data_IF_809871044645
#
_entry.id   IF_809871044645
#
_cell.length_a   1.000
_cell.length_b   1.000
_cell.length_c   1.000
_cell.angle_alpha   90.00
_cell.angle_beta   90.00
_cell.angle_gamma   90.00
#
_symmetry.space_group_name_H-M   'P 1'
#
loop_
_entity.id
_entity.type
_entity.pdbx_description
1 polymer ?
#
# COMPACT_ATOMS: atom_id res chain seq x y z
N UNK A 1 52.94 -7.70 -67.85
CA UNK A 1 52.29 -6.79 -67.53
C UNK A 1 50.82 -7.34 -67.76
N UNK A 2 49.81 -7.20 -67.12
CA UNK A 2 48.18 -7.38 -66.86
C UNK A 2 47.91 -9.14 -67.01
N UNK A 3 47.61 -9.47 -65.98
CA UNK A 3 46.36 -9.14 -65.14
C UNK A 3 45.41 -10.69 -64.54
N UNK A 4 45.85 -11.37 -63.72
CA UNK A 4 45.10 -12.40 -63.40
C UNK A 4 43.94 -12.36 -62.84
N UNK A 5 43.08 -12.80 -63.40
CA UNK A 5 41.20 -12.63 -62.97
C UNK A 5 41.21 -13.79 -61.92
N UNK A 6 41.05 -13.18 -60.68
CA UNK A 6 40.35 -14.60 -59.73
C UNK A 6 38.93 -14.41 -59.83
N UNK A 7 38.54 -15.85 -59.63
CA UNK A 7 37.41 -16.08 -59.45
C UNK A 7 36.47 -15.95 -57.92
N UNK A 8 35.04 -15.55 -58.78
CA UNK A 8 34.36 -15.11 -57.12
C UNK A 8 33.82 -15.79 -56.88
N UNK A 9 34.71 -16.64 -55.45
CA UNK A 9 33.99 -17.50 -54.91
C UNK A 9 33.46 -17.02 -53.25
N UNK A 10 31.88 -16.74 -53.39
CA UNK A 10 31.20 -16.38 -52.28
C UNK A 10 31.10 -17.07 -50.90
N UNK A 11 31.96 -16.64 -49.82
CA UNK A 11 32.12 -17.21 -48.42
C UNK A 11 30.73 -16.75 -48.02
N UNK A 12 29.89 -17.52 -47.95
CA UNK A 12 28.76 -17.63 -47.07
C UNK A 12 28.92 -17.85 -45.26
N UNK A 13 29.35 -16.91 -44.89
CA UNK A 13 29.56 -16.86 -43.52
C UNK A 13 27.99 -16.80 -42.92
N UNK A 14 28.00 -17.49 -42.34
CA UNK A 14 26.28 -18.19 -41.75
C UNK A 14 26.63 -17.44 -40.16
N UNK A 15 26.32 -16.39 -40.35
CA UNK A 15 25.94 -15.34 -38.46
C UNK A 15 24.76 -16.55 -38.15
N UNK A 16 24.62 -17.47 -37.19
CA UNK A 16 23.47 -17.95 -36.62
C UNK A 16 23.49 -16.89 -35.20
N UNK A 17 22.01 -15.76 -36.28
CA UNK A 17 21.64 -14.68 -35.28
C UNK A 17 21.09 -15.80 -33.83
N UNK A 18 21.54 -16.15 -32.61
CA UNK A 18 20.37 -16.52 -32.03
C UNK A 18 19.82 -15.27 -31.17
N UNK A 19 18.52 -15.20 -31.84
CA UNK A 19 17.27 -14.96 -31.45
C UNK A 19 16.79 -15.58 -29.95
N UNK A 20 17.53 -14.77 -28.98
CA UNK A 20 16.53 -14.91 -27.88
C UNK A 20 15.46 -14.75 -27.97
N UNK A 21 14.30 -15.65 -28.39
CA UNK A 21 13.18 -15.09 -28.29
C UNK A 21 12.58 -14.87 -26.39
N UNK A 22 12.88 -13.93 -25.87
CA UNK A 22 12.48 -13.35 -24.56
C UNK A 22 11.42 -14.01 -24.44
N UNK A 23 11.07 -15.43 -23.14
CA UNK A 23 9.26 -15.77 -23.24
C UNK A 23 9.18 -14.34 -22.77
N UNK A 24 8.50 -13.74 -22.88
CA UNK A 24 7.44 -12.55 -22.18
C UNK A 24 6.69 -13.48 -21.32
N UNK A 25 6.52 -13.27 -20.32
CA UNK A 25 5.57 -14.27 -19.30
C UNK A 25 4.08 -14.14 -19.52
N UNK A 26 3.55 -15.00 -19.85
CA UNK A 26 1.92 -14.47 -20.79
C UNK A 26 1.27 -13.69 -19.55
N UNK A 27 0.64 -12.75 -19.96
CA UNK A 27 0.11 -11.80 -19.22
C UNK A 27 -1.46 -12.75 -18.54
N UNK A 28 -0.75 -12.80 -16.91
CA UNK A 28 -2.28 -13.55 -16.31
C UNK A 28 -2.88 -12.24 -16.37
N UNK A 29 -4.73 -12.53 -16.83
CA UNK A 29 -5.86 -11.88 -17.02
C UNK A 29 -5.86 -11.73 -15.53
N UNK A 30 -5.64 -9.87 -15.37
CA UNK A 30 -6.22 -9.31 -14.17
C UNK A 30 -7.68 -9.61 -13.71
N UNK A 31 -8.09 -10.11 -12.14
CA UNK A 31 -9.52 -10.16 -11.88
C UNK A 31 -9.60 -8.86 -11.46
N UNK A 32 -11.59 -8.46 -12.08
CA UNK A 32 -11.82 -7.34 -11.42
C UNK A 32 -12.93 -7.32 -10.70
N UNK A 33 -12.83 -6.53 -9.35
CA UNK A 33 -13.90 -6.03 -8.44
C UNK A 33 -15.03 -6.47 -8.29
N UNK A 34 -16.07 -7.43 -7.89
CA UNK A 34 -17.27 -7.03 -8.22
C UNK A 34 -18.00 -5.85 -7.34
N UNK A 35 -18.98 -5.62 -7.35
CA UNK A 35 -19.94 -4.94 -6.96
C UNK A 35 -20.11 -4.93 -5.43
N UNK A 36 -20.36 -3.98 -4.17
CA UNK A 36 -20.50 -3.90 -3.19
C UNK A 36 -22.04 -3.66 -2.71
N UNK A 37 -22.63 -3.54 -1.24
CA UNK A 37 -23.97 -3.62 -1.41
C UNK A 37 -23.60 -4.27 -0.11
N UNK A 38 -23.14 -4.67 0.46
CA UNK A 38 -22.90 -5.40 1.63
C UNK A 38 -23.28 -5.08 2.67
N UNK A 39 -23.47 -5.94 4.04
CA UNK A 39 -23.81 -5.37 5.20
C UNK A 39 -22.44 -6.32 5.85
N UNK A 40 -21.34 -5.73 6.69
CA UNK A 40 -20.75 -6.64 7.35
C UNK A 40 -20.34 -6.05 8.51
N UNK A 41 -19.81 -7.43 9.39
CA UNK A 41 -19.71 -7.51 10.77
C UNK A 41 -18.39 -7.73 10.99
N UNK A 42 -17.14 -6.70 11.89
CA UNK A 42 -15.68 -7.53 12.10
C UNK A 42 -15.77 -6.63 13.51
N UNK A 43 -14.89 -7.61 14.28
CA UNK A 43 -14.51 -7.43 15.66
C UNK A 43 -13.16 -6.54 15.79
N UNK A 44 -13.07 -5.77 16.40
CA UNK A 44 -11.59 -5.48 16.55
C UNK A 44 -11.45 -4.59 18.03
N UNK A 45 -9.69 -4.99 18.01
CA UNK A 45 -9.21 -4.65 18.92
C UNK A 45 -8.07 -3.42 19.59
N UNK A 46 -7.94 -2.66 19.88
CA UNK A 46 -7.04 -1.83 20.67
C UNK A 46 -6.16 -2.85 21.74
N UNK A 47 -4.76 -2.68 21.83
CA UNK A 47 -4.01 -3.75 22.65
C UNK A 47 -2.67 -2.90 22.87
N UNK A 48 -2.13 -3.46 24.44
CA UNK A 48 -0.53 -2.96 24.12
C UNK A 48 0.54 -4.51 23.93
N UNK A 49 1.28 -4.15 23.25
CA UNK A 49 2.43 -5.04 22.00
C UNK A 49 3.41 -5.02 23.61
N UNK A 50 4.06 -6.10 23.51
CA UNK A 50 4.90 -6.31 24.34
C UNK A 50 6.72 -5.58 25.04
N UNK A 51 6.70 -4.58 23.70
CA UNK A 51 7.78 -3.84 23.15
C UNK A 51 7.13 -2.28 23.94
N UNK A 52 5.99 -2.10 24.41
CA UNK A 52 5.54 -0.98 24.43
C UNK A 52 4.36 -0.22 23.49
N UNK A 53 4.44 -0.67 22.35
CA UNK A 53 3.50 0.34 21.42
C UNK A 53 2.18 -0.52 21.33
N UNK A 54 1.68 0.31 20.98
CA UNK A 54 0.10 0.07 20.44
C UNK A 54 -0.09 0.01 19.37
N UNK A 55 -0.77 -1.35 19.36
CA UNK A 55 -1.51 -1.93 17.92
C UNK A 55 -3.07 -2.32 17.75
N UNK A 56 -3.64 -2.57 16.39
CA UNK A 56 -5.62 -2.70 16.39
C UNK A 56 -4.88 -4.51 15.98
N UNK A 57 -5.77 -5.23 16.20
CA UNK A 57 -6.27 -6.66 15.77
C UNK A 57 -7.68 -7.11 15.41
N UNK A 58 -7.96 -8.40 14.94
CA UNK A 58 -8.78 -8.54 14.83
C UNK A 58 -9.14 -9.77 15.38
N UNK A 59 -8.64 -10.21 16.20
CA UNK A 59 -8.47 -10.94 17.14
C UNK A 59 -7.58 -10.68 18.76
N UNK A 60 -8.26 -11.12 19.40
CA UNK A 60 -7.16 -10.20 21.02
C UNK A 60 -5.58 -11.05 20.84
N UNK A 61 -4.81 -10.71 21.59
CA UNK A 61 -3.66 -11.19 21.34
C UNK A 61 -2.71 -11.41 20.15
N UNK A 62 -3.38 -10.96 18.88
CA UNK A 62 -2.82 -10.68 17.86
C UNK A 62 -2.86 -9.18 17.03
N UNK A 63 -2.34 -8.23 18.20
CA UNK A 63 -2.72 -6.50 17.17
C UNK A 63 -1.40 -6.34 16.59
N UNK A 64 -1.16 -6.07 15.47
CA UNK A 64 0.06 -5.76 14.64
C UNK A 64 0.01 -4.05 14.30
N UNK A 65 1.40 -3.62 14.36
CA UNK A 65 1.84 -2.80 13.54
C UNK A 65 2.38 -2.53 11.86
N UNK A 66 1.28 -2.20 11.32
CA UNK A 66 0.30 -1.49 10.96
C UNK A 66 -0.66 -2.27 11.09
N UNK A 67 -2.17 -1.99 11.52
CA UNK A 67 -2.89 -2.55 12.32
C UNK A 67 -3.79 -3.30 10.90
N UNK A 68 -4.46 -4.18 10.68
CA UNK A 68 -4.77 -5.20 9.61
C UNK A 68 -5.76 -4.42 8.65
N UNK A 69 -5.62 -4.95 7.56
CA UNK A 69 -6.19 -4.46 6.49
C UNK A 69 -7.56 -4.71 6.08
N UNK A 70 -8.31 -3.17 6.16
CA UNK A 70 -9.97 -3.16 5.90
C UNK A 70 -10.26 -3.18 4.34
N UNK A 71 -10.89 -4.01 3.85
CA UNK A 71 -10.96 -4.36 2.18
C UNK A 71 -12.27 -4.12 2.11
N UNK A 72 -13.05 -3.16 1.43
CA UNK A 72 -14.69 -2.69 1.10
C UNK A 72 -14.75 -2.67 -0.24
N UNK A 73 -15.85 -3.09 -0.70
CA UNK A 73 -16.61 -2.35 -2.02
C UNK A 73 -17.50 -1.13 -1.52
N UNK A 74 -17.59 -0.28 -3.19
CA UNK A 74 -18.62 1.08 -2.82
C UNK A 74 -20.00 0.04 -2.42
N UNK A 75 -20.75 0.66 -1.50
CA UNK A 75 -22.29 0.41 -1.38
C UNK A 75 -22.02 -0.35 -0.37
N UNK A 76 -20.96 -1.35 0.43
CA UNK A 76 -20.91 -1.92 1.63
C UNK A 76 -20.45 -0.97 2.66
N UNK A 77 -21.52 -1.44 4.28
CA UNK A 77 -21.54 -1.07 5.26
C UNK A 77 -21.01 -2.04 5.93
N UNK A 78 -19.68 -1.55 7.12
CA UNK A 78 -19.20 -2.11 8.07
C UNK A 78 -19.14 -1.96 9.21
N UNK A 79 -19.76 -2.75 10.48
CA UNK A 79 -19.83 -2.25 12.05
C UNK A 79 -18.70 -2.93 12.65
N UNK A 80 -17.81 -2.10 13.19
CA UNK A 80 -16.87 -2.59 13.57
C UNK A 80 -17.05 -2.61 15.28
N UNK A 81 -17.58 -4.35 15.83
CA UNK A 81 -17.31 -4.52 17.34
C UNK A 81 -16.04 -4.11 17.68
N UNK A 82 -15.87 -2.86 18.10
CA UNK A 82 -14.74 -2.30 19.06
C UNK A 82 -14.02 -2.53 20.74
N UNK A 83 -13.83 -3.75 20.93
CA UNK A 83 -13.18 -3.15 22.76
C UNK A 83 -11.67 -2.71 22.97
N UNK A 84 -11.89 -1.95 23.41
CA UNK A 84 -10.57 -1.41 24.66
C UNK A 84 -9.66 -2.26 25.20
N UNK A 85 -8.93 -2.49 24.99
CA UNK A 85 -8.37 -3.81 26.03
C UNK A 85 -7.10 -3.04 27.20
N UNK A 86 -6.94 -1.48 26.46
CA UNK A 86 -5.86 -0.86 27.17
C UNK A 86 -6.39 -0.13 28.30
N UNK A 87 -5.40 0.07 29.31
CA UNK A 87 -5.86 0.91 30.59
C UNK A 87 -6.19 3.02 30.39
N UNK A 88 -5.81 3.02 28.92
CA UNK A 88 -6.53 4.52 28.48
C UNK A 88 -7.72 4.49 27.79
N UNK A 89 -7.96 5.82 27.38
CA UNK A 89 -9.10 5.88 26.68
C UNK A 89 -8.51 5.65 24.78
N UNK A 90 -9.26 4.90 24.63
CA UNK A 90 -8.81 4.65 22.72
C UNK A 90 -10.06 4.74 21.61
N UNK A 91 -10.19 5.61 20.54
CA UNK A 91 -11.07 5.37 19.74
C UNK A 91 -9.81 4.53 18.58
N UNK A 92 -11.08 4.96 17.13
CA UNK A 92 -11.26 4.06 15.87
C UNK A 92 -11.83 5.18 15.40
N UNK A 93 -11.04 6.36 14.02
CA UNK A 93 -11.45 7.38 13.39
C UNK A 93 -10.69 6.96 12.15
N UNK A 94 -11.49 7.26 10.66
CA UNK A 94 -11.38 6.85 9.92
C UNK A 94 -11.12 7.95 8.56
N UNK A 95 -10.42 7.65 7.75
CA UNK A 95 -10.75 8.44 6.82
C UNK A 95 -11.56 7.93 5.09
N UNK A 96 -11.94 9.23 4.68
CA UNK A 96 -12.32 9.16 3.08
C UNK A 96 -13.89 8.05 3.28
N UNK A 97 -13.96 7.33 4.62
CA UNK A 97 -15.39 6.65 4.52
C UNK A 97 -16.65 7.55 4.63
N UNK A 98 -18.09 7.14 4.54
CA UNK A 98 -19.03 8.12 5.12
C UNK A 98 -19.32 7.12 6.86
N UNK A 99 -19.24 8.18 7.42
CA UNK A 99 -19.51 7.83 9.42
C UNK A 99 -20.37 9.11 9.75
N UNK A 100 -21.49 8.75 10.72
CA UNK A 100 -21.94 9.70 11.47
C UNK A 100 -21.41 10.30 12.97
N UNK A 101 -21.39 11.10 13.25
CA UNK A 101 -20.51 11.87 14.13
C UNK A 101 -20.58 11.41 16.08
N UNK A 102 -21.29 10.00 15.83
CA UNK A 102 -21.08 9.14 16.63
C UNK A 102 -20.15 7.99 16.35
N UNK A 103 -19.84 7.65 15.23
CA UNK A 103 -18.50 6.88 14.89
C UNK A 103 -17.54 7.63 14.78
N UNK A 104 -17.22 8.99 14.61
CA UNK A 104 -15.81 9.46 14.32
C UNK A 104 -14.56 9.65 15.20
N UNK A 105 -14.80 8.70 16.19
CA UNK A 105 -13.59 8.01 17.33
C UNK A 105 -12.84 9.42 17.98
N UNK A 106 -13.68 10.64 18.10
CA UNK A 106 -13.47 12.20 19.21
C UNK A 106 -13.65 11.83 19.99
N UNK A 107 -12.67 12.69 21.08
CA UNK A 107 -13.58 12.55 22.44
C UNK A 107 -14.62 14.12 22.13
N UNK A 108 -14.72 14.75 21.19
CA UNK A 108 -15.20 16.02 21.15
C UNK A 108 -17.16 15.72 21.26
N UNK A 109 -17.21 14.81 20.61
CA UNK A 109 -18.40 13.95 20.33
C UNK A 109 -18.61 12.74 21.19
N UNK A 110 -18.07 12.40 22.36
CA UNK A 110 -17.82 11.14 22.79
C UNK A 110 -17.88 9.90 22.31
N UNK A 111 -17.52 9.83 21.02
CA UNK A 111 -17.46 8.68 20.19
C UNK A 111 -15.81 7.71 20.41
N UNK A 112 -15.34 8.07 21.55
CA UNK A 112 -14.10 7.36 21.73
C UNK A 112 -14.67 6.59 22.90
N UNK A 113 -13.65 5.27 23.27
CA UNK A 113 -13.70 4.11 24.13
C UNK A 113 -12.63 4.33 25.12
N UNK A 114 -13.68 4.12 26.66
CA UNK A 114 -13.07 3.86 28.00
C UNK A 114 -12.59 2.64 27.79
N UNK A 115 -11.50 2.92 28.90
CA UNK A 115 -10.92 1.36 29.44
C UNK A 115 -11.62 0.07 29.37
N UNK A 116 -11.40 -1.14 28.73
CA UNK A 116 -12.12 -2.10 28.93
C UNK A 116 -13.89 -2.04 28.38
N UNK A 117 -14.26 -1.48 27.94
CA UNK A 117 -15.58 -0.33 27.47
C UNK A 117 -15.55 -1.16 25.77
N UNK A 118 -16.71 -1.56 25.02
CA UNK A 118 -16.86 -1.87 23.72
C UNK A 118 -17.73 -0.96 22.82
N UNK A 119 -17.85 -0.83 22.13
CA UNK A 119 -18.04 0.20 21.03
C UNK A 119 -18.51 -0.62 19.62
N UNK A 120 -19.53 -0.22 18.84
CA UNK A 120 -19.70 -0.51 17.80
C UNK A 120 -19.21 0.63 16.61
N UNK A 121 -18.43 1.21 15.87
CA UNK A 121 -17.94 1.98 14.65
C UNK A 121 -19.11 1.71 13.41
N UNK A 122 -19.73 2.49 12.82
CA UNK A 122 -20.51 2.22 11.56
C UNK A 122 -19.87 2.90 10.60
N UNK A 123 -19.09 2.13 9.72
CA UNK A 123 -18.52 2.96 8.77
C UNK A 123 -19.58 2.73 7.06
N UNK A 124 -19.67 3.26 6.17
CA UNK A 124 -20.64 3.41 5.55
C UNK A 124 -19.74 3.80 3.71
N UNK A 125 -19.95 3.25 2.51
CA UNK A 125 -19.29 3.26 1.58
C UNK A 125 -20.49 4.09 0.46
N UNK A 126 -20.37 4.52 -0.52
CA UNK A 126 -21.49 4.87 -1.66
C UNK A 126 -20.59 5.06 -2.89
N UNK A 127 -21.31 4.37 -4.15
CA UNK A 127 -21.24 4.60 -5.66
C UNK A 127 -21.08 6.18 -6.22
N UNK A 128 -20.75 6.43 -7.27
CA UNK A 128 -20.61 7.81 -7.57
C UNK A 128 -21.69 7.85 -8.19
N UNK A 129 -21.76 9.12 -8.64
CA UNK A 129 -23.93 9.15 -9.46
C UNK A 129 -23.93 11.05 -9.79
N UNK A 130 -24.44 10.99 -10.22
CA UNK A 130 -25.47 12.63 -10.71
C UNK A 130 -26.16 12.83 -9.62
N UNK A 131 -26.18 13.92 -8.81
CA UNK A 131 -27.09 14.43 -8.03
C UNK A 131 -28.09 15.19 -8.73
N UNK A 132 -29.67 15.60 -8.20
CA UNK A 132 -30.19 16.29 -8.69
C UNK A 132 -30.33 17.52 -8.97
N UNK A 133 -29.37 18.60 -8.34
CA UNK A 133 -28.36 19.61 -8.84
C UNK A 133 -27.85 19.50 -10.56
N UNK A 134 -27.44 18.12 -10.39
CA UNK A 134 -27.21 18.09 -11.88
C UNK A 134 -25.01 17.91 -11.71
N UNK A 135 -25.04 17.77 -10.32
CA UNK A 135 -23.36 17.73 -10.00
C UNK A 135 -23.28 16.33 -10.30
N UNK A 136 -21.65 16.11 -9.94
CA UNK A 136 -21.61 14.73 -9.86
C UNK A 136 -20.89 14.57 -8.19
N UNK A 137 -21.12 13.57 -7.69
CA UNK A 137 -20.76 12.56 -6.23
C UNK A 137 -19.89 11.68 -6.59
N UNK A 138 -18.45 12.04 -6.30
CA UNK A 138 -17.36 11.32 -6.51
C UNK A 138 -17.95 10.07 -5.27
N UNK A 139 -17.89 8.97 -5.71
CA UNK A 139 -17.79 7.68 -4.64
C UNK A 139 -16.50 7.87 -3.81
N UNK A 140 -16.65 6.38 -2.64
CA UNK A 140 -16.05 6.08 -1.43
C UNK A 140 -14.60 5.37 -2.08
N UNK A 141 -14.74 5.51 -3.32
CA UNK A 141 -13.43 4.61 -3.55
C UNK A 141 -12.28 4.92 -3.36
N UNK A 142 -11.28 4.56 -3.09
CA UNK A 142 -9.93 4.81 -3.04
C UNK A 142 -9.04 4.49 -1.91
N UNK A 143 -7.77 4.45 -1.87
CA UNK A 143 -6.54 4.07 -0.80
C UNK A 143 -6.95 5.29 0.58
N UNK A 144 -7.32 4.75 1.92
CA UNK A 144 -7.61 5.74 2.45
C UNK A 144 -6.76 4.72 4.10
N UNK A 145 -7.11 5.29 4.97
CA UNK A 145 -6.81 4.69 6.66
C UNK A 145 -7.41 4.90 7.39
N UNK A 146 -7.19 3.96 8.83
CA UNK A 146 -8.21 4.38 10.22
C UNK A 146 -6.82 4.63 11.19
N UNK A 147 -7.16 5.13 12.19
CA UNK A 147 -6.33 5.55 13.38
C UNK A 147 -6.77 5.85 14.87
N UNK A 148 -6.08 5.66 15.66
CA UNK A 148 -6.57 6.58 16.60
C UNK A 148 -6.64 8.37 16.75
N UNK A 149 -7.44 8.84 17.45
CA UNK A 149 -7.55 9.99 17.86
C UNK A 149 -7.39 10.41 19.38
N UNK A 150 -7.64 10.12 20.31
CA UNK A 150 -7.67 10.16 21.60
C UNK A 150 -6.42 9.71 22.91
N UNK A 151 -5.41 8.77 22.23
CA UNK A 151 -4.24 8.65 23.23
C UNK A 151 -3.36 9.28 23.20
N UNK A 152 -2.94 9.93 24.22
CA UNK A 152 -1.64 11.06 24.46
C UNK A 152 -2.33 12.54 24.16
N UNK A 153 -3.01 13.05 22.94
CA UNK A 153 -3.25 13.99 22.56
C UNK A 153 -5.49 14.10 22.24
N UNK A 154 -5.60 14.59 21.84
CA UNK A 154 -6.99 15.30 21.67
C UNK A 154 -7.50 14.59 20.09
N UNK A 155 -5.85 14.62 19.63
CA UNK A 155 -5.79 14.22 18.15
C UNK A 155 -5.10 13.15 17.94
N UNK A 156 -4.81 12.18 19.05
CA UNK A 156 -4.05 10.71 19.13
C UNK A 156 -3.07 10.69 18.09
N UNK A 157 -1.89 12.18 19.09
CA UNK A 157 -0.27 11.95 18.66
C UNK A 157 0.20 10.98 19.14
N UNK A 158 -0.05 10.06 20.68
CA UNK A 158 0.52 9.66 21.58
C UNK A 158 0.02 7.92 20.80
N UNK A 159 -1.29 7.64 19.87
CA UNK A 159 -1.83 6.70 19.93
C UNK A 159 -0.96 6.51 18.10
N UNK A 160 -0.99 7.40 17.44
CA UNK A 160 -0.55 7.28 16.61
C UNK A 160 0.81 6.98 16.11
N UNK A 161 1.66 7.91 16.89
CA UNK A 161 3.38 7.65 17.12
C UNK A 161 3.25 5.75 17.65
N UNK A 162 2.88 5.30 18.69
CA UNK A 162 2.86 4.28 19.33
C UNK A 162 2.58 3.14 18.18
N UNK A 163 1.39 2.88 17.17
CA UNK A 163 1.17 1.94 16.27
C UNK A 163 -0.35 1.83 16.04
N UNK A 164 -0.89 2.68 16.18
CA UNK A 164 -2.59 2.82 16.09
C UNK A 164 -2.96 3.46 14.76
N UNK A 165 -2.49 2.87 13.90
CA UNK A 165 -3.04 3.14 12.60
C UNK A 165 -3.08 1.88 11.71
N UNK A 166 -3.92 1.76 10.48
CA UNK A 166 -3.74 0.78 9.73
C UNK A 166 -4.69 0.88 8.53
N UNK A 167 -4.50 0.49 7.76
CA UNK A 167 -5.24 0.92 5.89
C UNK A 167 -6.69 0.41 6.16
N UNK A 168 -7.29 0.84 5.21
CA UNK A 168 -8.58 0.43 4.39
C UNK A 168 -8.64 0.77 3.33
N UNK A 169 -9.02 -0.27 1.98
CA UNK A 169 -9.17 0.33 0.48
C UNK A 169 -10.65 0.12 0.58
N UNK A 170 -11.21 1.06 0.08
CA UNK A 170 -12.61 0.82 -1.05
C UNK A 170 -12.61 0.68 -2.32
N UNK A 171 -12.76 -0.32 -2.84
CA UNK A 171 -12.95 -0.61 -4.51
C UNK A 171 -14.13 -0.14 -5.15
N UNK A 172 -13.72 0.08 -6.31
CA UNK A 172 -15.21 0.55 -7.10
C UNK A 172 -15.37 -0.92 -7.83
N UNK A 173 -16.21 -0.96 -8.59
CA UNK A 173 -17.03 -2.24 -9.55
C UNK A 173 -16.02 -2.08 -10.55
N UNK A 174 -15.28 -2.97 -10.99
CA UNK A 174 -14.47 -3.47 -12.34
C UNK A 174 -13.00 -2.65 -11.67
N UNK A 175 -12.74 -2.50 -10.48
CA UNK A 175 -11.07 -2.05 -10.22
C UNK A 175 -10.60 -3.30 -10.44
N UNK A 176 -8.94 -3.31 -10.75
CA UNK A 176 -8.40 -4.11 -10.94
C UNK A 176 -7.82 -4.57 -9.69
N UNK A 177 -7.89 -6.25 -8.98
CA UNK A 177 -7.43 -6.29 -7.97
C UNK A 177 -5.79 -7.27 -8.26
N UNK A 178 -5.05 -6.80 -7.26
CA UNK A 178 -3.83 -7.71 -7.20
C UNK A 178 -3.09 -8.97 -6.54
N UNK A 179 -2.31 -9.86 -6.71
CA UNK A 179 -2.15 -10.64 -6.40
C UNK A 179 -1.74 -11.08 -5.13
N UNK A 180 -0.96 -9.71 -4.45
CA UNK A 180 -0.93 -9.70 -2.97
C UNK A 180 -0.87 -8.09 -2.71
N UNK A 181 -1.40 -7.45 -1.65
CA UNK A 181 -1.48 -6.22 -1.21
C UNK A 181 -0.35 -5.67 0.32
N UNK A 182 0.43 -4.91 -0.07
CA UNK A 182 1.47 -4.60 0.98
C UNK A 182 1.57 -2.85 1.59
N UNK A 183 1.59 -2.60 3.22
CA UNK A 183 1.01 -2.14 3.48
C UNK A 183 2.40 -0.77 3.97
N UNK A 184 2.80 0.25 3.73
CA UNK A 184 4.27 1.12 3.84
C UNK A 184 3.73 2.24 4.90
N UNK A 185 3.68 2.60 5.55
CA UNK A 185 3.34 3.69 6.61
C UNK A 185 4.78 3.90 7.26
N UNK A 186 4.96 5.50 6.51
CA UNK A 186 5.83 6.46 7.31
C UNK A 186 5.33 7.11 8.30
N UNK A 187 5.89 6.68 9.47
CA UNK A 187 5.06 7.49 10.68
C UNK A 187 6.52 7.82 11.16
N UNK A 188 6.79 9.21 11.29
CA UNK A 188 7.60 9.90 11.94
C UNK A 188 9.17 9.48 10.84
N UNK A 189 10.06 9.53 11.92
CA UNK A 189 10.93 8.90 11.06
C UNK A 189 11.32 7.26 10.79
N UNK A 190 10.52 6.81 11.27
CA UNK A 190 10.52 4.88 11.14
C UNK A 190 9.15 4.22 9.57
N UNK A 191 9.91 3.26 9.03
CA UNK A 191 9.02 2.72 8.42
C UNK A 191 7.85 1.83 9.11
N UNK A 192 6.28 1.52 9.26
CA UNK A 192 5.96 0.54 9.86
C UNK A 192 6.59 0.46 11.37
N UNK A 193 6.52 1.65 12.49
CA UNK A 193 7.08 1.41 13.58
C UNK A 193 8.77 0.81 13.76
N UNK A 194 9.07 0.44 12.93
CA UNK A 194 10.00 -0.73 12.37
C UNK A 194 11.34 0.09 12.99
N UNK A 195 12.54 -0.24 13.78
CA UNK A 195 14.17 -0.02 13.90
C UNK A 195 14.39 0.69 12.42
N UNK A 196 15.40 1.70 12.60
CA UNK A 196 15.99 2.03 11.16
C UNK A 196 16.66 0.75 10.34
N UNK A 197 16.96 1.00 9.33
CA UNK A 197 17.07 -0.28 8.49
C UNK A 197 16.68 -1.36 9.07
N UNK A 198 15.94 -2.06 9.09
CA UNK A 198 15.46 -2.50 9.49
C UNK A 198 14.10 -3.57 8.59
N UNK A 199 13.42 -2.85 7.27
CA UNK A 199 12.70 -2.55 6.24
C UNK A 199 11.26 -1.87 6.64
N UNK A 200 10.36 -2.88 6.40
CA UNK A 200 9.85 -4.08 5.84
C UNK A 200 10.82 -4.42 4.80
N UNK A 201 10.47 -5.79 4.51
CA UNK A 201 10.95 -6.07 3.20
C UNK A 201 9.77 -7.01 2.73
N UNK A 202 9.29 -6.89 1.66
CA UNK A 202 8.68 -7.37 0.41
C UNK A 202 8.70 -8.62 -0.66
N UNK A 203 8.31 -9.61 -0.99
CA UNK A 203 8.61 -10.35 -1.95
C UNK A 203 7.27 -10.70 -2.93
N UNK A 204 7.97 -10.36 -4.42
CA UNK A 204 7.37 -11.25 -5.28
C UNK A 204 7.81 -11.91 -6.71
N UNK A 205 7.32 -12.28 -7.09
CA UNK A 205 7.91 -13.01 -8.29
C UNK A 205 7.55 -12.15 -9.90
N UNK A 206 8.58 -11.91 -10.83
CA UNK A 206 8.80 -11.26 -11.45
C UNK A 206 7.32 -11.75 -12.32
N UNK A 207 6.41 -10.38 -12.60
CA UNK A 207 5.46 -10.75 -13.43
C UNK A 207 3.78 -10.69 -12.31
N UNK A 208 4.18 -10.99 -10.81
CA UNK A 208 3.24 -10.92 -10.04
C UNK A 208 2.19 -8.98 -10.09
N UNK A 209 1.65 -9.07 -9.92
CA UNK A 209 0.80 -7.56 -9.36
C UNK A 209 0.65 -7.50 -8.35
N UNK A 210 1.39 -6.34 -7.65
CA UNK A 210 1.45 -6.08 -6.28
C UNK A 210 0.87 -4.63 -6.18
N UNK A 211 -0.19 -4.62 -5.23
CA UNK A 211 -0.70 -3.49 -4.24
C UNK A 211 0.31 -2.84 -3.27
N UNK A 212 0.58 -1.56 -3.40
CA UNK A 212 0.95 -0.90 -2.48
C UNK A 212 -0.11 0.58 -1.89
N UNK A 213 -0.20 0.18 -0.14
CA UNK A 213 -0.98 1.02 0.27
C UNK A 213 0.30 2.22 0.80
N UNK A 214 0.14 3.42 0.97
CA UNK A 214 1.29 4.37 1.19
C UNK A 214 0.52 5.41 2.21
N UNK A 215 1.03 4.94 3.55
CA UNK A 215 0.33 6.15 4.07
C UNK A 215 1.52 7.26 5.54
N UNK A 216 1.24 8.05 5.39
CA UNK A 216 2.08 9.23 6.47
C UNK A 216 1.51 9.42 7.64
N UNK A 217 2.30 9.58 8.28
CA UNK A 217 1.96 9.69 9.83
C UNK A 217 2.93 10.89 10.48
N UNK A 218 2.63 11.31 11.69
CA UNK A 218 3.76 11.96 12.80
C UNK A 218 3.69 13.31 12.07
N UNK A 219 5.05 13.90 12.10
CA UNK A 219 5.28 15.39 12.11
C UNK A 219 6.26 15.86 11.17
N UNK A 220 6.77 14.99 10.11
CA UNK A 220 7.42 14.93 9.09
C UNK A 220 6.48 15.03 7.99
N UNK A 221 7.45 15.98 6.50
CA UNK A 221 6.83 15.23 5.26
C UNK A 221 7.57 14.76 4.80
N UNK A 222 7.52 13.63 3.73
CA UNK A 222 8.42 12.36 3.07
C UNK A 222 8.06 13.04 1.55
N UNK A 223 9.24 12.39 1.14
CA UNK A 223 9.38 11.57 -0.38
C UNK A 223 9.27 10.04 -0.89
N UNK A 224 8.55 9.65 -0.65
CA UNK A 224 8.27 7.82 -1.43
C UNK A 224 8.61 7.54 -2.53
N UNK A 225 9.51 6.84 -2.64
CA UNK A 225 10.32 6.31 -3.86
C UNK A 225 10.66 5.05 -4.24
N UNK A 226 10.41 4.27 -5.12
CA UNK A 226 10.25 2.79 -5.51
C UNK A 226 11.41 2.96 -6.46
N UNK A 227 12.53 1.90 -6.42
CA UNK A 227 13.10 2.15 -7.47
C UNK A 227 12.68 1.14 -8.75
N UNK A 228 13.27 1.28 -9.85
CA UNK A 228 12.56 0.01 -11.31
C UNK A 228 10.75 0.38 -11.39
N UNK A 229 10.35 1.12 -10.79
CA UNK A 229 8.90 0.75 -10.70
C UNK A 229 8.09 2.30 -10.46
N UNK A 230 7.03 2.06 -11.26
CA UNK A 230 6.37 3.77 -11.59
C UNK A 230 4.70 3.35 -11.28
N UNK A 231 4.05 4.28 -11.28
CA UNK A 231 3.13 4.47 -11.12
C UNK A 231 2.25 5.72 -11.62
N UNK A 232 0.66 5.61 -11.81
CA UNK A 232 0.00 7.23 -11.85
C UNK A 232 -0.05 7.56 -10.93
N UNK A 233 -0.69 8.88 -10.95
CA UNK A 233 -0.46 9.86 -9.36
C UNK A 233 -2.16 10.11 -9.99
N UNK A 234 -3.09 9.06 -9.46
CA UNK A 234 -4.15 9.23 -9.58
C UNK A 234 -4.89 8.27 -8.47
N UNK A 235 -5.86 7.78 -8.58
CA UNK A 235 -6.92 6.94 -7.55
C UNK A 235 -6.51 6.08 -7.74
N UNK A 236 -6.18 5.35 -8.54
CA UNK A 236 -5.70 3.63 -8.98
C UNK A 236 -4.03 3.58 -8.76
N UNK A 237 -3.25 4.49 -8.96
CA UNK A 237 -1.86 4.21 -9.56
C UNK A 237 -2.26 3.60 -11.10
N UNK A 238 -2.75 3.66 -11.66
CA UNK A 238 -2.87 2.92 -12.76
C UNK A 238 -3.84 3.81 -14.09
N UNK A 239 -3.10 4.03 -15.19
CA UNK A 239 -3.97 5.01 -16.14
C UNK A 239 -4.88 4.56 -16.98
N UNK A 240 -6.00 4.90 -16.93
CA UNK A 240 -7.65 4.82 -17.51
C UNK A 240 -7.16 3.75 -18.76
N UNK A 241 -6.56 4.36 -19.80
CA UNK A 241 -5.72 4.29 -21.27
C UNK A 241 -5.09 5.57 -21.96
N UNK A 242 -4.71 5.25 -22.75
CA UNK A 242 -4.04 6.44 -23.87
C UNK A 242 -4.49 8.23 -23.50
N UNK A 243 -5.75 8.17 -23.31
CA UNK A 243 -6.36 9.70 -23.29
C UNK A 243 -6.15 10.17 -21.48
N UNK A 244 -5.93 9.08 -20.16
CA UNK A 244 -5.88 9.67 -19.25
C UNK A 244 -3.80 10.76 -19.35
N UNK A 245 -4.27 11.94 -18.76
CA UNK A 245 -3.10 12.92 -18.61
C UNK A 245 -2.61 12.72 -17.12
N UNK A 246 -2.55 11.66 -16.28
CA UNK A 246 -1.90 11.57 -15.23
C UNK A 246 -0.58 11.87 -15.43
N UNK A 247 0.30 11.77 -14.42
CA UNK A 247 1.53 12.07 -14.60
C UNK A 247 1.85 10.41 -13.94
N UNK A 248 2.69 10.12 -14.23
CA UNK A 248 3.79 8.96 -14.06
C UNK A 248 4.37 9.20 -13.59
N UNK A 249 4.89 8.70 -12.30
CA UNK A 249 5.79 8.91 -11.07
C UNK A 249 6.16 7.84 -10.58
N UNK A 250 7.71 7.83 -10.22
CA UNK A 250 7.88 7.06 -8.87
C UNK A 250 8.73 7.60 -8.09
N UNK A 251 8.32 9.07 -7.39
CA UNK A 251 8.47 9.52 -6.19
C UNK A 251 7.40 10.35 -6.10
N UNK A 252 6.31 10.66 -5.15
CA UNK A 252 5.50 11.43 -4.55
C UNK A 252 6.46 11.97 -3.04
N UNK A 253 5.76 13.39 -3.11
CA UNK A 253 5.74 13.79 -1.97
C UNK A 253 4.62 13.66 -0.77
N UNK A 254 4.85 13.61 0.43
CA UNK A 254 3.52 13.19 1.41
C UNK A 254 3.57 14.07 2.60
N UNK A 255 2.84 14.05 3.32
CA UNK A 255 2.87 14.82 4.59
C UNK A 255 1.92 13.98 5.65
N UNK A 256 1.41 14.40 6.83
CA UNK A 256 0.82 13.68 7.82
C UNK A 256 -0.61 13.49 7.53
N UNK A 257 -1.10 12.34 7.92
CA UNK A 257 -2.49 11.57 7.37
C UNK A 257 -2.55 11.42 6.05
N UNK A 258 -1.71 12.16 4.90
CA UNK A 258 -2.04 11.72 3.82
C UNK A 258 -1.66 10.02 3.58
N UNK A 259 -2.39 9.48 2.40
CA UNK A 259 -2.85 8.13 1.75
C UNK A 259 -2.85 8.24 0.26
N UNK A 260 -2.17 7.13 -0.10
CA UNK A 260 -2.03 6.91 -1.57
C UNK A 260 -1.74 5.24 -2.08
N UNK A 261 -2.31 4.83 -3.08
CA UNK A 261 -1.96 3.60 -3.63
C UNK A 261 -1.77 3.40 -4.98
N UNK A 262 -1.72 2.32 -5.27
CA UNK A 262 -1.19 2.17 -6.54
C UNK A 262 -0.49 0.56 -6.95
N UNK A 263 -1.10 -0.32 -7.83
CA UNK A 263 -0.36 -1.39 -8.22
C UNK A 263 0.58 -1.50 -9.40
N UNK A 264 1.77 -2.71 -9.39
CA UNK A 264 2.51 -2.54 -10.20
C UNK A 264 2.72 -4.07 -10.84
N UNK A 265 3.12 -3.77 -11.63
CA UNK A 265 3.88 -5.66 -12.29
C UNK A 265 5.27 -5.58 -11.70
N UNK A 266 5.41 -7.26 -10.68
CA UNK A 266 6.85 -6.77 -10.32
C UNK A 266 7.57 -7.18 -11.36
N UNK A 267 8.75 -6.26 -11.58
CA UNK A 267 9.80 -6.60 -12.78
C UNK A 267 9.58 -5.40 -13.83
N UNK A 268 8.21 -5.43 -14.30
CA UNK A 268 7.78 -4.98 -15.61
C UNK A 268 8.82 -4.39 -16.41
N UNK A 269 9.56 -4.47 -17.24
CA UNK A 269 10.77 -4.26 -18.74
C UNK A 269 12.09 -3.82 -17.47
N UNK A 270 12.31 -4.54 -16.09
CA UNK A 270 13.71 -4.77 -15.41
C UNK A 270 13.89 -5.81 -14.39
N UNK A 271 13.12 -6.34 -14.87
CA UNK A 271 13.67 -7.51 -14.29
C UNK A 271 13.30 -8.21 -12.59
N UNK A 272 14.11 -9.18 -12.40
CA UNK A 272 14.09 -9.72 -10.61
C UNK A 272 15.48 -8.77 -9.99
N UNK A 273 15.66 -8.54 -8.69
CA UNK A 273 16.42 -7.53 -8.10
C UNK A 273 16.20 -7.45 -7.10
N UNK A 274 16.88 -6.61 -5.81
CA UNK A 274 16.34 -6.00 -5.10
C UNK A 274 16.02 -5.06 -4.82
N UNK A 275 14.88 -4.70 -5.07
CA UNK A 275 15.19 -3.01 -5.63
C UNK A 275 14.48 -2.49 -3.87
N UNK A 276 15.14 -1.11 -3.77
CA UNK A 276 14.86 -0.49 -2.95
C UNK A 276 13.88 0.08 -3.41
N UNK A 277 12.93 0.70 -1.87
CA UNK A 277 12.20 1.81 -1.46
C UNK A 277 12.47 2.48 -0.54
N UNK A 278 12.41 3.76 -0.29
CA UNK A 278 12.53 4.78 0.69
C UNK A 278 11.72 5.92 1.06
N UNK A 279 12.52 6.80 1.56
CA UNK A 279 11.99 8.21 1.67
C UNK A 279 13.21 8.89 0.60
N UNK A 280 12.84 9.67 -0.16
CA UNK A 280 14.03 10.33 -0.61
C UNK A 280 14.60 11.61 0.17
N UNK A 281 13.30 12.02 0.75
CA UNK A 281 14.76 13.23 1.97
C UNK A 281 16.06 12.28 2.31
N UNK A 282 17.13 12.89 2.35
CA UNK A 282 18.48 12.13 2.29
C UNK A 282 18.97 11.87 3.36
N UNK A 283 18.50 12.58 4.58
CA UNK A 283 19.04 12.65 5.57
C UNK A 283 18.09 11.16 6.07
N UNK A 284 16.67 11.37 5.72
CA UNK A 284 15.70 10.19 6.03
C UNK A 284 15.69 8.93 5.62
N UNK A 285 16.73 9.21 4.43
CA UNK A 285 17.20 7.44 3.84
C UNK A 285 18.50 7.22 4.53
N UNK A 286 19.22 8.13 4.88
CA UNK A 286 20.86 8.17 5.40
C UNK A 286 20.45 7.12 7.25
N UNK A 287 19.53 7.87 7.44
CA UNK A 287 19.06 7.44 9.03
C UNK A 287 17.80 6.11 8.68
N UNK A 288 17.56 5.41 8.08
CA UNK A 288 17.10 3.94 7.77
C UNK A 288 15.83 4.06 7.31
N UNK A 289 14.90 4.91 6.88
CA UNK A 289 14.05 4.64 6.12
C UNK A 289 13.58 4.16 5.00
N UNK A 290 14.63 3.13 4.92
CA UNK A 290 15.05 1.99 3.65
C UNK A 290 14.05 0.71 3.80
N UNK A 291 13.04 -0.14 3.00
CA UNK A 291 13.41 -1.57 2.80
C UNK A 291 13.65 -1.71 1.61
N UNK A 292 13.10 -3.02 1.16
CA UNK A 292 13.43 -3.70 -0.01
C UNK A 292 12.18 -4.44 -1.00
N UNK A 293 11.95 -4.19 -1.75
CA UNK A 293 11.40 -5.17 -2.72
C UNK A 293 11.91 -5.79 -3.54
N UNK A 294 11.51 -7.20 -2.79
CA UNK A 294 12.49 -8.20 -3.41
C UNK A 294 11.97 -8.56 -4.64
N UNK A 295 12.23 -8.63 -5.88
CA UNK A 295 11.82 -8.97 -7.02
C UNK A 295 12.52 -10.37 -7.43
N UNK A 296 11.85 -12.20 -7.04
CA UNK A 296 12.61 -13.12 -7.53
C UNK A 296 12.06 -13.61 -8.99
N UNK A 297 13.21 -14.15 -9.46
CA UNK A 297 12.44 -15.01 -10.61
C UNK A 297 11.95 -16.20 -10.18
N UNK A 298 11.27 -16.66 -11.81
CA UNK A 298 10.30 -18.28 -11.70
C UNK A 298 11.38 -19.01 -10.65
N UNK A 299 12.44 -19.21 -10.86
CA UNK A 299 13.49 -20.48 -9.67
C UNK A 299 13.51 -20.25 -8.43
N UNK A 300 13.05 -18.89 -8.00
CA UNK A 300 12.86 -18.36 -6.67
C UNK A 300 14.47 -17.72 -6.26
N UNK A 301 15.45 -17.23 -7.50
CA UNK A 301 16.31 -16.94 -6.81
C UNK A 301 16.54 -15.28 -7.24
N UNK A 302 17.26 -14.28 -6.41
CA UNK A 302 17.02 -12.87 -6.85
C UNK A 302 18.91 -12.56 -7.35
N UNK A 303 18.67 -12.36 -8.14
CA UNK A 303 20.43 -11.38 -9.07
C UNK A 303 21.03 -10.70 -7.82
N UNK A 304 22.35 -11.14 -7.58
CA UNK A 304 23.16 -10.20 -6.71
C UNK A 304 23.21 -9.89 -5.64
N UNK A 305 22.06 -10.58 -4.61
CA UNK A 305 21.40 -10.71 -3.46
C UNK A 305 21.67 -11.79 -2.96
N UNK A 306 22.65 -11.88 -2.25
CA UNK A 306 22.64 -12.50 -0.53
C UNK A 306 21.64 -12.38 0.42
N UNK A 307 20.73 -13.05 0.66
CA UNK A 307 20.22 -12.83 1.59
C UNK A 307 21.15 -12.55 3.48
N UNK A 308 20.98 -11.95 4.36
CA UNK A 308 22.04 -11.75 5.27
C UNK A 308 22.10 -13.17 5.93
N UNK A 309 22.83 -13.81 6.06
CA UNK A 309 22.93 -15.13 6.75
C UNK A 309 22.10 -15.11 8.27
N UNK A 310 20.96 -16.33 8.42
CA UNK A 310 20.52 -16.25 9.63
C UNK A 310 21.66 -15.88 10.84
N UNK A 311 21.62 -15.59 11.64
CA UNK A 311 22.44 -15.47 12.77
C UNK A 311 21.19 -15.57 14.05
#
# INVERSE_FOLDING_TARGET
MDGTGLDRRTLLGGAAVAASIGLTPAARTAVAAPSGGQVRHLTMYAERLPDGQLGYGFEKGRATVPGPLIELYEGDTVHIAFENTLDVPVSLHVHGLDYEITSDGTKMNRSHVEPGATRTYTWRTHLPGRRADGTWRAGSAGYWHYHDHVVGTEHGTGGIRKGLYGPVIVRRKGDVLPDATHTIVFNDMLINNKPAHSGPDFEATVGDRVEFIMITHGEYYHTFHMHGHRWADNRTGLLTGPDDPTRVIDNKIVGPADSFGFQVVAGEGVGAGAWMYHCHVQSHSDMGMVGLFLVKKPDGTIPGYEPPHEH
#
